data_IF_796864875077
#
_entry.id   IF_796864875077
#
_cell.length_a   1.000
_cell.length_b   1.000
_cell.length_c   1.000
_cell.angle_alpha   90.00
_cell.angle_beta   90.00
_cell.angle_gamma   90.00
#
_symmetry.space_group_name_H-M   'P 1'
#
loop_
_entity.id
_entity.type
_entity.pdbx_description
1 polymer ?
#
# COMPACT_ATOMS: atom_id res chain seq x y z
N UNK A 1 -1.75 -29.36 21.14
CA UNK A 1 -1.95 -27.77 20.86
C UNK A 1 -2.35 -28.07 19.24
N UNK A 2 -3.69 -27.53 19.26
CA UNK A 2 -4.66 -27.52 17.59
C UNK A 2 -4.39 -25.90 17.52
N UNK A 3 -3.76 -25.74 16.61
CA UNK A 3 -3.99 -24.79 15.85
C UNK A 3 -5.05 -24.36 15.09
N UNK A 4 -6.00 -22.94 16.01
CA UNK A 4 -7.62 -23.05 15.29
C UNK A 4 -7.45 -22.81 14.01
N UNK A 5 -8.51 -22.53 13.00
CA UNK A 5 -8.54 -22.17 11.49
C UNK A 5 -7.30 -21.10 11.72
N UNK A 6 -6.18 -21.33 10.61
CA UNK A 6 -5.21 -20.25 10.77
C UNK A 6 -6.64 -18.70 10.22
N UNK A 7 -5.80 -17.51 10.17
CA UNK A 7 -6.68 -16.52 9.61
C UNK A 7 -6.39 -16.08 8.16
N UNK A 8 -7.61 -16.33 7.72
CA UNK A 8 -7.57 -15.74 6.67
C UNK A 8 -7.35 -14.76 5.81
N UNK A 9 -6.14 -14.49 5.56
CA UNK A 9 -6.03 -13.27 4.86
C UNK A 9 -6.77 -12.91 3.56
N UNK A 10 -7.68 -12.33 3.50
CA UNK A 10 -8.89 -12.29 2.53
C UNK A 10 -7.78 -11.27 1.79
N UNK A 11 -7.17 -11.36 0.79
CA UNK A 11 -6.77 -10.85 -0.37
C UNK A 11 -8.17 -10.08 -1.69
N UNK A 12 -8.21 -8.62 -1.26
CA UNK A 12 -9.37 -8.20 -2.65
C UNK A 12 -8.14 -7.79 -3.78
N UNK A 13 -8.55 -7.96 -4.92
CA UNK A 13 -7.83 -6.84 -6.25
C UNK A 13 -8.69 -6.23 -6.44
N UNK A 14 -8.29 -4.58 -6.20
CA UNK A 14 -9.10 -3.87 -6.66
C UNK A 14 -8.12 -2.90 -7.97
N UNK A 15 -9.20 -2.69 -9.32
CA UNK A 15 -8.25 -2.13 -10.32
C UNK A 15 -8.54 -0.91 -10.63
N UNK A 16 -8.51 0.43 -10.65
CA UNK A 16 -8.08 1.72 -10.85
C UNK A 16 -7.36 2.21 -12.18
N UNK A 17 -7.98 3.34 -12.52
CA UNK A 17 -7.84 4.30 -13.96
C UNK A 17 -6.67 5.02 -12.85
N UNK A 18 -5.05 4.71 -12.66
CA UNK A 18 -4.10 5.56 -12.27
C UNK A 18 -3.94 6.98 -13.18
N UNK A 19 -3.95 8.04 -13.12
CA UNK A 19 -3.86 9.05 -13.94
C UNK A 19 -2.03 8.81 -14.11
N UNK A 20 -1.92 9.47 -15.27
CA UNK A 20 0.07 9.00 -15.62
C UNK A 20 0.63 10.16 -14.83
N UNK A 21 -0.06 11.33 -14.43
CA UNK A 21 0.96 12.01 -12.69
C UNK A 21 1.42 11.43 -12.00
N UNK A 22 0.46 10.93 -11.51
CA UNK A 22 0.62 10.12 -10.23
C UNK A 22 1.51 8.40 -10.44
N UNK A 23 1.34 7.84 -11.39
CA UNK A 23 1.95 6.43 -11.92
C UNK A 23 3.38 6.98 -12.14
N UNK A 24 3.96 8.24 -12.29
CA UNK A 24 5.49 9.33 -12.88
C UNK A 24 6.03 8.92 -10.89
N UNK A 25 4.84 10.03 -10.22
CA UNK A 25 5.02 10.23 -8.71
C UNK A 25 5.31 8.76 -8.13
N UNK A 26 4.74 8.27 -7.85
CA UNK A 26 4.75 6.35 -7.35
C UNK A 26 6.06 5.68 -8.16
N UNK A 27 6.38 6.09 -9.25
CA UNK A 27 7.58 5.42 -9.23
C UNK A 27 8.74 6.17 -9.23
N UNK A 28 9.17 6.82 -9.04
CA UNK A 28 10.18 7.79 -8.27
C UNK A 28 9.90 7.67 -6.92
N UNK A 29 9.47 7.49 -6.05
CA UNK A 29 8.68 7.35 -5.02
C UNK A 29 9.77 5.60 -4.60
N UNK A 30 9.01 5.11 -5.68
CA UNK A 30 9.96 3.75 -5.65
C UNK A 30 11.35 3.54 -5.82
N UNK A 31 12.04 4.48 -7.08
CA UNK A 31 13.18 4.33 -7.23
C UNK A 31 13.74 4.92 -5.81
N UNK A 32 13.29 6.03 -5.04
CA UNK A 32 14.21 6.68 -3.98
C UNK A 32 14.04 5.46 -2.66
N UNK A 33 13.07 4.58 -2.84
CA UNK A 33 12.82 3.67 -1.52
C UNK A 33 13.82 2.52 -1.85
N UNK A 34 14.25 2.23 -3.16
CA UNK A 34 15.39 1.14 -3.70
C UNK A 34 16.33 1.72 -3.32
N UNK A 35 16.54 2.86 -3.73
CA UNK A 35 18.35 3.56 -3.38
C UNK A 35 17.96 3.51 -2.08
N UNK A 36 17.51 3.48 -0.81
CA UNK A 36 17.87 3.72 0.55
C UNK A 36 17.92 2.32 0.99
N UNK A 37 16.99 1.09 0.51
CA UNK A 37 16.94 0.34 1.09
C UNK A 37 17.80 -0.95 0.28
N UNK A 38 18.00 -0.84 -0.93
CA UNK A 38 19.06 -1.43 -1.61
C UNK A 38 18.64 -2.47 -2.85
N UNK A 39 16.93 -2.30 -2.59
CA UNK A 39 16.03 -3.19 -3.22
C UNK A 39 14.80 -2.40 -4.24
N UNK A 40 15.06 -2.69 -5.44
CA UNK A 40 14.45 -1.63 -6.28
C UNK A 40 12.38 -2.47 -6.19
N UNK A 41 11.49 -1.81 -5.76
CA UNK A 41 10.22 -2.29 -5.70
C UNK A 41 9.52 -1.46 -6.58
N UNK A 42 8.45 -2.27 -6.66
CA UNK A 42 7.78 -2.05 -7.58
C UNK A 42 6.66 -1.06 -6.96
N UNK A 43 6.68 0.33 -7.82
CA UNK A 43 5.26 1.32 -7.28
C UNK A 43 3.84 0.75 -7.09
N UNK A 44 3.54 -0.72 -7.18
CA UNK A 44 2.29 -1.26 -7.09
C UNK A 44 2.52 -1.85 -5.65
N UNK A 45 3.88 -2.02 -5.52
CA UNK A 45 3.99 -2.73 -4.15
C UNK A 45 3.55 -2.16 -3.17
N UNK A 46 4.05 -0.74 -3.17
CA UNK A 46 3.80 0.21 -2.11
C UNK A 46 2.52 0.88 -1.96
N UNK A 47 1.97 0.40 -2.89
CA UNK A 47 0.13 1.31 -2.94
C UNK A 47 -0.21 0.97 -1.77
N UNK A 48 -0.53 -0.37 -1.72
CA UNK A 48 -1.29 -1.11 -0.35
C UNK A 48 -0.79 -0.27 0.70
N UNK A 49 0.40 -0.25 1.35
CA UNK A 49 1.17 0.05 2.41
C UNK A 49 1.03 1.46 2.73
N UNK A 50 1.21 2.45 1.65
CA UNK A 50 0.78 3.87 1.60
C UNK A 50 -0.94 4.11 1.99
N UNK A 51 -1.20 3.14 1.40
CA UNK A 51 -3.22 3.23 1.26
C UNK A 51 -3.36 3.28 3.26
N UNK A 52 -3.15 2.02 3.28
CA UNK A 52 -3.56 1.40 4.74
C UNK A 52 -2.52 3.16 5.98
N UNK A 53 -1.56 3.01 5.67
CA UNK A 53 -0.88 4.27 6.60
C UNK A 53 -1.58 5.62 6.14
N UNK A 54 -2.17 6.22 4.93
CA UNK A 54 -3.04 6.75 5.10
C UNK A 54 -4.28 6.98 5.50
N UNK A 55 -4.98 5.89 5.60
CA UNK A 55 -5.93 5.43 6.68
C UNK A 55 -6.22 5.90 8.11
N UNK A 56 -5.21 4.97 8.22
CA UNK A 56 -4.64 5.20 9.63
C UNK A 56 -4.48 6.58 10.43
N UNK A 57 -3.69 7.29 9.70
CA UNK A 57 -3.22 8.71 9.78
C UNK A 57 -4.60 9.82 9.66
N UNK A 58 -5.63 9.20 8.64
CA UNK A 58 -6.63 10.16 8.72
C UNK A 58 -7.61 10.05 9.81
N UNK A 59 -7.72 11.32 10.71
CA UNK A 59 -8.20 11.51 11.70
C UNK A 59 -10.08 11.95 11.28
N UNK A 60 -9.79 12.40 10.21
CA UNK A 60 -11.19 12.97 10.10
C UNK A 60 -12.30 11.71 9.69
N UNK A 61 -11.90 10.58 9.38
CA UNK A 61 -11.95 9.04 8.71
C UNK A 61 -11.97 8.64 9.88
N UNK A 62 -11.39 8.52 10.81
CA UNK A 62 -11.39 7.93 12.41
C UNK A 62 -12.60 8.45 13.16
N UNK A 63 -12.70 9.68 12.96
CA UNK A 63 -14.03 10.47 14.16
C UNK A 63 -15.15 10.37 13.52
N UNK A 64 -15.43 9.59 12.67
CA UNK A 64 -16.68 9.30 11.90
C UNK A 64 -16.84 7.77 11.47
N UNK A 65 -16.22 7.03 12.33
CA UNK A 65 -16.10 5.34 11.91
C UNK A 65 -16.45 5.10 13.59
#
# INVERSE_FOLDING_TARGET
MRLGPLPRTDSTKITFACPASLKADLDRYAALHGQTYGETVDAAALVPYMLEAFMAGDRGFRRKG
#
